data_IF_333961629671
#
_entry.id   IF_333961629671
#
_cell.length_a   1.000
_cell.length_b   1.000
_cell.length_c   1.000
_cell.angle_alpha   90.00
_cell.angle_beta   90.00
_cell.angle_gamma   90.00
#
_symmetry.space_group_name_H-M   'P 1'
#
loop_
_entity.id
_entity.type
_entity.pdbx_description
1 polymer ?
#
# COMPACT_ATOMS: atom_id res chain seq x y z
N UNK A 1 35.05 35.57 28.62
CA UNK A 1 35.19 34.69 29.61
C UNK A 1 33.74 34.09 28.83
N UNK A 2 33.45 33.27 27.63
CA UNK A 2 32.30 32.80 27.23
C UNK A 2 32.36 30.85 28.08
N UNK A 3 30.94 30.43 28.79
CA UNK A 3 31.16 29.25 29.24
C UNK A 3 29.31 28.80 28.95
N UNK A 4 29.28 28.42 27.95
CA UNK A 4 28.28 26.55 28.18
C UNK A 4 27.01 26.50 28.34
N UNK A 5 26.37 26.48 26.84
CA UNK A 5 25.57 25.84 26.76
C UNK A 5 24.83 24.72 27.61
N UNK A 6 23.90 24.85 27.54
CA UNK A 6 22.87 23.41 28.57
C UNK A 6 21.50 23.46 27.88
N UNK A 7 21.01 23.70 26.43
CA UNK A 7 19.97 23.31 26.09
C UNK A 7 19.50 21.53 26.30
N UNK A 8 18.35 21.52 27.52
CA UNK A 8 17.71 20.29 27.21
C UNK A 8 17.06 20.07 26.71
N UNK A 9 17.03 19.49 25.51
CA UNK A 9 16.15 19.23 24.64
C UNK A 9 15.35 17.91 25.14
N UNK A 10 14.26 18.19 25.45
CA UNK A 10 12.71 17.02 25.99
C UNK A 10 12.52 16.19 24.85
N UNK A 11 12.35 15.01 24.63
CA UNK A 11 12.37 14.43 24.12
C UNK A 11 10.40 14.10 24.03
N UNK A 12 9.92 14.67 22.95
CA UNK A 12 8.73 14.52 22.92
C UNK A 12 8.19 13.15 21.70
N UNK A 13 7.81 12.33 22.67
CA UNK A 13 7.81 10.90 21.83
C UNK A 13 6.53 10.96 20.80
N UNK A 14 6.55 11.70 20.03
CA UNK A 14 5.14 11.63 19.08
C UNK A 14 5.07 10.11 18.37
N UNK A 15 4.40 9.15 19.12
CA UNK A 15 3.72 8.04 18.79
C UNK A 15 2.73 7.99 17.40
N UNK A 16 3.43 7.84 16.45
CA UNK A 16 2.97 7.77 15.05
C UNK A 16 3.19 6.54 15.20
N UNK A 17 1.94 5.69 15.53
CA UNK A 17 1.61 4.58 14.91
C UNK A 17 1.77 3.94 13.45
N UNK A 18 2.57 3.81 12.93
CA UNK A 18 2.11 3.60 11.50
C UNK A 18 0.76 2.55 11.17
N UNK A 19 0.03 3.57 10.74
CA UNK A 19 -1.07 2.47 9.95
C UNK A 19 -0.59 1.51 9.18
N UNK A 20 -0.04 0.61 9.94
CA UNK A 20 0.10 -0.64 8.79
C UNK A 20 -0.59 -0.83 7.95
N UNK A 21 0.12 -0.41 6.73
CA UNK A 21 -0.67 -1.10 5.13
C UNK A 21 -0.16 -2.48 5.06
N UNK A 22 -1.73 -2.86 5.58
CA UNK A 22 -1.41 -4.45 5.11
C UNK A 22 -1.06 -4.52 3.87
N UNK A 23 0.27 -4.13 3.36
CA UNK A 23 0.67 -4.69 2.35
C UNK A 23 0.78 -6.38 2.77
N UNK A 24 -0.54 -6.74 1.62
CA UNK A 24 -0.77 -8.23 1.95
C UNK A 24 0.15 -8.95 1.59
N UNK A 25 0.77 -9.54 2.88
CA UNK A 25 2.07 -10.93 2.11
C UNK A 25 1.47 -11.52 0.63
N UNK A 26 2.23 -10.44 -0.07
CA UNK A 26 1.82 -11.05 -1.85
C UNK A 26 2.93 -12.07 -1.40
N UNK A 27 2.10 -13.19 -1.27
CA UNK A 27 2.96 -14.66 -1.56
C UNK A 27 4.01 -14.20 -2.73
N UNK A 28 4.69 -14.32 -3.06
CA UNK A 28 5.73 -14.65 -4.20
C UNK A 28 5.81 -15.70 -4.42
N UNK A 29 4.50 -16.48 -4.71
CA UNK A 29 4.79 -17.84 -5.32
C UNK A 29 5.36 -17.51 -6.85
N UNK A 30 6.54 -17.99 -6.52
CA UNK A 30 7.51 -17.79 -7.84
C UNK A 30 6.11 -18.11 -9.41
N UNK A 31 6.77 -16.73 -9.83
CA UNK A 31 6.77 -16.55 -10.99
C UNK A 31 5.37 -16.75 -12.18
N UNK A 32 4.42 -16.42 -11.94
CA UNK A 32 3.34 -16.39 -13.14
C UNK A 32 2.30 -15.19 -12.45
N UNK A 33 2.67 -13.95 -13.16
CA UNK A 33 1.80 -13.00 -12.67
C UNK A 33 0.84 -12.26 -13.50
N UNK A 34 0.05 -11.90 -14.14
CA UNK A 34 -1.02 -11.21 -14.60
C UNK A 34 -1.46 -10.13 -14.72
N UNK A 35 -1.82 -9.06 -16.04
CA UNK A 35 -2.01 -7.99 -15.92
C UNK A 35 -3.31 -7.53 -15.71
N UNK A 36 -3.75 -6.68 -14.42
CA UNK A 36 -5.25 -6.82 -14.25
C UNK A 36 -5.28 -5.22 -15.05
N UNK A 37 -6.32 -5.08 -15.23
CA UNK A 37 -6.48 -3.03 -16.73
C UNK A 37 -7.87 -3.37 -16.18
N UNK A 38 -7.85 -1.39 -15.52
CA UNK A 38 -9.22 -1.20 -15.77
C UNK A 38 -9.05 0.47 -16.07
N UNK A 39 -10.57 0.54 -16.52
CA UNK A 39 -10.78 2.42 -17.34
C UNK A 39 -11.63 2.56 -16.03
N UNK A 40 -10.54 3.72 -15.64
CA UNK A 40 -10.88 5.11 -14.78
C UNK A 40 -12.41 5.59 -15.74
N UNK A 41 -13.55 6.59 -14.78
CA UNK A 41 -14.71 7.00 -15.90
C UNK A 41 -13.73 8.50 -15.75
N UNK A 42 -12.45 8.43 -15.72
CA UNK A 42 -11.74 10.02 -16.82
C UNK A 42 -11.36 9.56 -17.90
N UNK A 43 -11.46 7.99 -18.77
CA UNK A 43 -11.34 7.69 -19.42
C UNK A 43 -10.04 6.68 -19.13
N UNK A 44 -9.01 7.01 -18.49
CA UNK A 44 -7.82 6.16 -18.46
C UNK A 44 -7.90 5.39 -18.13
N UNK A 45 -6.77 4.01 -18.53
CA UNK A 45 -6.32 2.96 -18.34
C UNK A 45 -5.31 2.36 -17.26
N UNK A 46 -5.98 2.27 -16.43
CA UNK A 46 -5.08 2.11 -14.95
C UNK A 46 -4.42 0.75 -15.01
N UNK A 47 -3.46 0.14 -15.16
CA UNK A 47 -2.79 -1.62 -15.15
C UNK A 47 -1.97 -1.88 -14.31
N UNK A 48 -2.03 -2.95 -13.57
CA UNK A 48 -1.66 -3.28 -12.21
C UNK A 48 -0.96 -4.99 -12.64
N UNK A 49 -0.02 -5.20 -11.52
CA UNK A 49 0.31 -6.73 -12.17
C UNK A 49 -0.43 -7.40 -10.72
N UNK A 50 -1.07 -8.40 -10.59
CA UNK A 50 -1.32 -9.43 -9.81
C UNK A 50 -1.38 -10.80 -9.68
N UNK A 51 -0.68 -12.00 -8.72
CA UNK A 51 -0.78 -13.39 -8.87
C UNK A 51 -1.38 -13.95 -9.51
N UNK A 52 -1.14 -15.01 -10.72
CA UNK A 52 -2.52 -15.68 -11.63
C UNK A 52 -3.47 -15.96 -11.06
N UNK A 53 -3.48 -16.43 -9.35
CA UNK A 53 -4.44 -16.87 -8.33
C UNK A 53 -5.08 -15.98 -7.83
N UNK A 54 -4.95 -14.52 -7.84
CA UNK A 54 -4.99 -13.43 -6.98
C UNK A 54 -6.35 -12.78 -7.92
N UNK A 55 -7.55 -12.34 -7.34
CA UNK A 55 -8.50 -11.41 -7.91
C UNK A 55 -7.85 -10.10 -8.43
N UNK A 56 -8.10 -9.65 -9.26
CA UNK A 56 -8.02 -7.85 -10.10
C UNK A 56 -9.15 -7.29 -9.30
N UNK A 57 -8.46 -6.29 -8.13
CA UNK A 57 -9.78 -5.52 -7.49
C UNK A 57 -9.53 -4.08 -7.61
N UNK A 58 -10.82 -3.18 -8.07
CA UNK A 58 -10.86 -1.98 -8.74
C UNK A 58 -11.68 -1.14 -7.89
N UNK A 59 -11.49 -0.49 -7.04
CA UNK A 59 -12.89 0.60 -6.27
C UNK A 59 -12.41 1.77 -6.99
N UNK A 60 -13.01 2.48 -7.99
CA UNK A 60 -12.50 4.10 -8.60
C UNK A 60 -13.18 5.03 -7.35
N UNK A 61 -14.36 4.59 -6.79
CA UNK A 61 -14.57 5.97 -6.07
C UNK A 61 -13.84 6.34 -4.84
N UNK A 62 -12.23 5.43 -4.43
CA UNK A 62 -11.57 5.56 -3.74
C UNK A 62 -10.25 5.27 -3.73
N UNK A 63 -10.26 5.50 -5.48
CA UNK A 63 -8.75 5.05 -6.30
C UNK A 63 -8.31 3.93 -5.92
N UNK A 64 -8.91 3.15 -5.60
CA UNK A 64 -8.29 1.80 -5.04
C UNK A 64 -8.10 0.70 -6.47
N UNK A 65 -6.63 0.37 -6.45
CA UNK A 65 -6.47 -0.73 -7.63
C UNK A 65 -5.43 -1.70 -6.94
N UNK A 66 -5.34 -3.01 -6.38
CA UNK A 66 -4.43 -4.00 -5.64
C UNK A 66 -5.23 -4.98 -6.12
N UNK A 67 -4.25 -6.32 -5.92
CA UNK A 67 -4.49 -7.87 -6.01
C UNK A 67 -5.36 -8.15 -4.63
N UNK A 68 -6.40 -8.67 -4.84
CA UNK A 68 -7.13 -9.27 -3.90
C UNK A 68 -6.64 -10.72 -3.47
N UNK A 69 -7.15 -11.24 -2.54
CA UNK A 69 -6.45 -12.87 -1.91
C UNK A 69 -7.96 -13.96 -2.26
N UNK A 70 -7.17 -15.11 -2.98
CA UNK A 70 -8.09 -16.24 -3.57
C UNK A 70 -9.11 -16.43 -2.57
N UNK A 71 -9.38 -16.35 -0.89
CA UNK A 71 -9.47 -16.72 -0.04
C UNK A 71 -10.75 -15.68 0.29
N UNK A 72 -10.26 -14.24 0.59
CA UNK A 72 -11.25 -13.49 0.77
C UNK A 72 -11.61 -12.30 -0.18
N UNK A 73 -10.95 -12.29 -1.34
CA UNK A 73 -11.48 -11.79 -2.26
C UNK A 73 -11.13 -10.60 -2.60
N UNK A 74 -11.58 -8.90 -2.96
CA UNK A 74 -11.17 -7.91 -2.80
C UNK A 74 -11.72 -7.34 -1.53
N UNK A 75 -11.03 -6.76 -0.96
CA UNK A 75 -10.84 -6.27 0.52
C UNK A 75 -10.76 -4.77 0.61
#
# INVERSE_FOLDING_TARGET
MLRVLTSIAIAALVSAAPLALTAGTADAAKSATKICKHKTASGKIKTWRCGINQPCCSAEMINYYTCGSKTLGCL
#
